data_IF_493547363118
#
_entry.id   IF_493547363118
#
_cell.length_a   1.000
_cell.length_b   1.000
_cell.length_c   1.000
_cell.angle_alpha   90.00
_cell.angle_beta   90.00
_cell.angle_gamma   90.00
#
_symmetry.space_group_name_H-M   'P 1'
#
loop_
_entity.id
_entity.type
_entity.pdbx_description
1 polymer ?
#
# COMPACT_ATOMS: atom_id res chain seq x y z
N UNK A 1 22.10 -28.46 -59.02
CA UNK A 1 22.17 -29.91 -58.87
C UNK A 1 21.09 -30.28 -57.52
N UNK A 2 21.25 -31.58 -57.18
CA UNK A 2 19.91 -32.26 -56.53
C UNK A 2 19.73 -32.31 -55.06
N UNK A 3 18.75 -32.26 -54.80
CA UNK A 3 18.52 -33.33 -52.89
C UNK A 3 18.54 -34.17 -53.38
N UNK A 4 18.22 -35.39 -52.50
CA UNK A 4 18.74 -35.55 -51.18
C UNK A 4 19.65 -37.16 -51.10
N UNK A 5 19.76 -37.54 -49.41
CA UNK A 5 20.49 -38.75 -48.92
C UNK A 5 19.41 -39.07 -47.64
N UNK A 6 19.39 -40.59 -47.40
CA UNK A 6 18.19 -40.68 -46.17
C UNK A 6 19.21 -41.70 -45.31
N UNK A 7 18.29 -41.39 -43.94
CA UNK A 7 18.01 -42.76 -43.11
C UNK A 7 18.92 -44.03 -42.85
N UNK A 8 19.45 -43.71 -41.45
CA UNK A 8 19.31 -45.32 -40.93
C UNK A 8 19.68 -45.43 -39.48
N UNK A 9 19.54 -46.48 -38.47
CA UNK A 9 18.65 -46.75 -37.41
C UNK A 9 18.83 -47.78 -36.83
N UNK A 10 18.83 -47.32 -35.16
CA UNK A 10 18.25 -49.04 -34.21
C UNK A 10 17.24 -48.04 -32.86
N UNK A 11 16.48 -48.29 -32.48
CA UNK A 11 16.09 -49.68 -31.99
C UNK A 11 17.44 -49.88 -31.08
N UNK A 12 16.27 -50.86 -30.04
CA UNK A 12 15.16 -50.96 -29.09
C UNK A 12 15.11 -51.36 -27.78
N UNK A 13 14.07 -50.59 -26.90
CA UNK A 13 13.71 -51.22 -25.86
C UNK A 13 12.49 -51.22 -25.09
N UNK A 14 11.56 -51.79 -24.31
CA UNK A 14 10.46 -51.25 -24.51
C UNK A 14 9.78 -52.20 -23.30
N UNK A 15 9.03 -51.67 -22.10
CA UNK A 15 7.84 -52.56 -21.22
C UNK A 15 7.49 -51.85 -20.14
N UNK A 16 6.44 -51.60 -19.35
CA UNK A 16 5.19 -52.18 -19.95
C UNK A 16 4.11 -50.26 -19.16
N UNK A 17 3.03 -50.25 -19.95
CA UNK A 17 2.09 -49.37 -19.10
C UNK A 17 0.88 -50.49 -18.52
N UNK A 18 0.17 -49.85 -17.17
CA UNK A 18 -0.54 -50.27 -16.64
C UNK A 18 -1.73 -49.51 -16.75
N UNK A 19 -3.40 -50.58 -16.94
CA UNK A 19 -4.45 -49.58 -16.98
C UNK A 19 -4.95 -49.31 -16.00
N UNK A 20 -5.68 -48.52 -16.19
CA UNK A 20 -6.18 -47.76 -15.23
C UNK A 20 -7.64 -46.33 -15.12
N UNK A 21 -8.66 -47.54 -15.53
CA UNK A 21 -10.07 -47.19 -15.62
C UNK A 21 -10.55 -45.90 -16.28
N UNK A 22 -11.91 -45.92 -16.73
CA UNK A 22 -12.64 -44.97 -17.45
C UNK A 22 -13.61 -44.32 -16.92
N UNK A 23 -13.26 -42.97 -16.91
CA UNK A 23 -14.90 -41.71 -17.21
C UNK A 23 -15.17 -41.01 -18.49
N UNK A 24 -16.30 -40.95 -18.53
CA UNK A 24 -16.59 -40.44 -19.59
C UNK A 24 -16.73 -38.65 -19.93
N UNK A 25 -16.38 -38.61 -21.13
CA UNK A 25 -16.21 -36.85 -21.23
C UNK A 25 -17.80 -36.23 -21.25
N UNK A 26 -18.33 -35.59 -20.67
CA UNK A 26 -19.55 -34.76 -21.01
C UNK A 26 -19.63 -34.01 -22.56
N UNK A 27 -20.39 -34.04 -23.22
CA UNK A 27 -20.56 -33.22 -24.27
C UNK A 27 -21.17 -32.12 -24.23
N UNK A 28 -20.57 -30.64 -24.56
CA UNK A 28 -20.95 -29.44 -24.53
C UNK A 28 -21.88 -29.25 -25.97
N UNK A 29 -22.89 -29.24 -25.33
CA UNK A 29 -24.14 -28.56 -26.87
C UNK A 29 -23.73 -27.27 -27.31
N UNK A 30 -23.99 -26.57 -28.43
CA UNK A 30 -23.57 -25.57 -28.64
C UNK A 30 -25.31 -24.92 -28.92
N UNK A 31 -25.72 -24.02 -28.18
CA UNK A 31 -27.30 -23.88 -28.24
C UNK A 31 -27.02 -22.46 -29.06
N UNK A 32 -27.57 -22.40 -30.29
CA UNK A 32 -27.31 -21.50 -31.00
C UNK A 32 -28.70 -20.41 -30.84
N UNK A 33 -28.42 -18.94 -30.74
CA UNK A 33 -29.52 -18.24 -30.74
C UNK A 33 -30.28 -17.80 -31.95
N UNK A 34 -31.85 -17.46 -31.89
CA UNK A 34 -32.95 -17.33 -32.91
C UNK A 34 -32.39 -15.99 -33.55
N UNK A 35 -32.61 -15.45 -35.07
CA UNK A 35 -32.32 -14.08 -35.73
C UNK A 35 -33.99 -13.62 -35.17
N UNK A 36 -33.32 -12.01 -34.78
CA UNK A 36 -34.99 -11.00 -34.79
C UNK A 36 -34.80 -10.27 -36.15
N UNK A 37 -36.07 -9.80 -36.48
CA UNK A 37 -36.58 -9.51 -37.81
C UNK A 37 -35.70 -8.17 -37.90
N UNK A 38 -36.50 -7.97 -39.43
CA UNK A 38 -35.86 -6.69 -39.62
C UNK A 38 -37.43 -5.65 -39.47
N UNK A 39 -36.80 -4.52 -39.27
CA UNK A 39 -38.15 -3.51 -39.16
C UNK A 39 -37.82 -2.31 -39.22
N UNK A 40 -38.07 -1.73 -40.36
CA UNK A 40 -37.67 -0.49 -40.81
C UNK A 40 -38.27 0.88 -40.37
N UNK A 41 -37.56 1.75 -39.84
CA UNK A 41 -38.20 2.85 -38.49
C UNK A 41 -37.67 4.14 -39.38
N UNK A 42 -38.41 5.23 -40.02
CA UNK A 42 -38.04 6.43 -40.99
C UNK A 42 -36.84 7.07 -40.29
N UNK A 43 -35.85 7.92 -40.82
CA UNK A 43 -35.14 8.78 -40.35
C UNK A 43 -36.32 10.15 -40.60
N UNK A 44 -35.79 10.81 -39.83
CA UNK A 44 -36.74 12.49 -39.73
C UNK A 44 -34.96 13.17 -39.23
N UNK A 45 -34.51 14.41 -40.12
CA UNK A 45 -33.62 15.20 -40.07
C UNK A 45 -33.39 16.25 -39.18
N UNK A 46 -32.42 16.28 -37.75
CA UNK A 46 -32.71 17.37 -36.98
C UNK A 46 -31.70 18.54 -37.74
N UNK A 47 -31.91 19.85 -37.61
CA UNK A 47 -30.68 21.00 -37.86
C UNK A 47 -29.96 21.25 -37.26
N UNK A 48 -28.65 21.64 -37.11
CA UNK A 48 -27.78 22.62 -36.50
C UNK A 48 -28.21 23.80 -35.99
N UNK A 49 -28.36 23.74 -34.31
CA UNK A 49 -28.29 25.22 -34.22
C UNK A 49 -27.06 25.83 -34.31
N UNK A 50 -27.24 27.33 -34.35
CA UNK A 50 -25.81 28.14 -34.41
C UNK A 50 -25.59 28.83 -33.52
N UNK A 51 -24.15 28.98 -33.36
CA UNK A 51 -23.17 29.62 -32.57
C UNK A 51 -24.03 31.26 -32.53
N UNK A 52 -23.51 32.04 -31.21
CA UNK A 52 -23.83 33.33 -31.15
C UNK A 52 -22.46 34.10 -30.50
N UNK A 53 -22.08 34.91 -31.45
CA UNK A 53 -20.67 35.62 -30.48
C UNK A 53 -21.25 36.86 -29.56
N UNK A 54 -20.12 37.19 -29.29
CA UNK A 54 -20.28 38.29 -27.86
C UNK A 54 -20.75 39.52 -28.42
N UNK A 55 -21.38 40.30 -27.54
CA UNK A 55 -21.42 41.84 -27.43
C UNK A 55 -20.56 42.76 -27.01
N UNK A 56 -20.16 43.65 -27.88
CA UNK A 56 -19.21 44.60 -27.62
C UNK A 56 -20.49 45.75 -27.34
N UNK A 57 -20.24 47.39 -26.81
CA UNK A 57 -18.93 47.83 -26.48
C UNK A 57 -19.55 49.07 -24.97
N UNK A 58 -18.51 49.69 -24.72
CA UNK A 58 -18.56 50.91 -24.45
C UNK A 58 -17.41 51.83 -23.36
N UNK A 59 -16.35 52.70 -24.33
CA UNK A 59 -15.42 53.33 -23.92
C UNK A 59 -15.54 54.55 -23.16
N UNK A 60 -14.48 55.86 -23.70
CA UNK A 60 -14.20 57.08 -22.49
C UNK A 60 -13.86 57.00 -21.31
N UNK A 61 -12.50 57.91 -20.64
CA UNK A 61 -11.69 58.08 -21.59
C UNK A 61 -10.66 59.07 -20.55
N UNK A 62 -9.76 59.42 -21.39
CA UNK A 62 -8.88 60.77 -20.41
C UNK A 62 -7.35 60.37 -20.28
N UNK A 63 -6.66 61.33 -20.77
CA UNK A 63 -5.42 61.11 -20.21
C UNK A 63 -4.91 62.39 -19.16
N UNK A 64 -3.52 62.66 -18.80
CA UNK A 64 -2.16 62.45 -19.54
C UNK A 64 -1.35 61.74 -19.24
N UNK A 65 0.17 62.25 -19.26
CA UNK A 65 1.39 61.59 -19.37
C UNK A 65 2.48 62.08 -17.94
N UNK A 66 2.80 60.80 -16.81
CA UNK A 66 3.70 61.35 -16.02
C UNK A 66 4.85 60.00 -16.38
N UNK A 67 6.00 60.31 -15.67
CA UNK A 67 7.14 59.30 -16.07
C UNK A 67 7.72 58.85 -15.23
N UNK A 68 8.67 58.03 -15.09
CA UNK A 68 9.81 57.53 -14.02
C UNK A 68 9.56 57.00 -12.79
N UNK A 69 9.07 56.16 -12.61
CA UNK A 69 9.99 55.19 -11.10
C UNK A 69 9.90 53.46 -11.25
N UNK A 70 11.50 52.85 -10.94
CA UNK A 70 11.23 51.67 -10.92
C UNK A 70 11.05 51.36 -9.36
N UNK A 71 9.90 50.67 -9.76
CA UNK A 71 9.92 49.73 -8.20
C UNK A 71 10.20 48.30 -8.43
N UNK A 72 10.83 47.21 -7.54
CA UNK A 72 10.86 46.00 -8.03
C UNK A 72 9.41 45.38 -7.88
N UNK A 73 8.79 44.40 -8.44
CA UNK A 73 7.63 43.64 -8.75
C UNK A 73 7.56 43.04 -7.33
N UNK A 74 6.85 43.60 -6.26
CA UNK A 74 6.72 42.49 -5.46
C UNK A 74 5.90 41.14 -5.77
N UNK A 75 6.95 40.28 -5.30
CA UNK A 75 7.00 38.66 -5.42
C UNK A 75 5.13 38.75 -4.78
N UNK A 76 4.49 37.88 -5.19
CA UNK A 76 3.32 37.61 -4.19
C UNK A 76 3.31 37.22 -3.13
N UNK A 77 2.64 37.36 -2.02
CA UNK A 77 2.67 36.65 -0.69
C UNK A 77 1.58 35.59 -0.94
N UNK A 78 1.10 34.32 -1.81
CA UNK A 78 0.75 33.46 -2.28
C UNK A 78 1.21 32.46 -2.13
N UNK A 79 2.74 32.49 -2.78
CA UNK A 79 3.54 31.32 -3.16
C UNK A 79 4.57 30.50 -2.10
N UNK A 80 5.00 31.63 -1.01
CA UNK A 80 5.76 31.47 -0.37
C UNK A 80 4.82 30.79 0.84
N UNK A 81 3.86 30.83 1.05
CA UNK A 81 2.52 30.49 2.16
C UNK A 81 2.41 29.06 2.22
N UNK A 82 2.85 28.68 0.95
CA UNK A 82 2.26 27.15 0.43
C UNK A 82 3.29 25.97 0.76
N UNK A 83 4.93 26.30 0.68
CA UNK A 83 5.65 25.48 0.75
C UNK A 83 6.36 25.43 2.56
N UNK A 84 6.26 26.16 3.32
CA UNK A 84 6.54 26.29 4.70
C UNK A 84 5.27 25.68 5.37
N UNK A 85 4.25 25.79 5.04
CA UNK A 85 3.12 25.02 5.33
C UNK A 85 3.13 23.34 5.65
N UNK A 86 3.74 22.60 4.30
CA UNK A 86 4.20 21.79 4.37
C UNK A 86 5.59 21.12 4.94
N UNK A 87 6.26 21.75 5.31
CA UNK A 87 7.43 21.63 6.33
C UNK A 87 7.15 21.41 7.13
N UNK A 88 6.05 22.28 7.96
CA UNK A 88 5.21 22.24 9.12
C UNK A 88 4.33 21.61 9.53
N UNK A 89 3.48 20.79 8.54
CA UNK A 89 2.92 19.64 8.61
C UNK A 89 3.82 18.09 8.69
N UNK A 90 5.02 18.37 7.76
CA UNK A 90 6.34 17.35 7.68
C UNK A 90 6.52 17.26 9.53
N UNK A 91 7.13 17.93 10.27
CA UNK A 91 7.82 17.94 11.45
C UNK A 91 6.60 17.43 12.61
N UNK A 92 5.51 17.99 12.22
CA UNK A 92 4.65 17.61 13.16
C UNK A 92 3.80 15.97 12.87
N UNK A 93 4.21 14.96 11.76
CA UNK A 93 3.71 13.84 11.62
C UNK A 93 5.17 12.96 11.35
N UNK A 94 6.33 13.66 11.14
CA UNK A 94 7.64 13.15 11.39
C UNK A 94 7.54 12.12 12.22
N UNK A 95 6.91 11.74 13.59
CA UNK A 95 6.80 11.18 14.58
C UNK A 95 5.28 10.19 14.90
N UNK A 96 4.73 10.47 13.43
CA UNK A 96 3.60 9.61 13.48
C UNK A 96 3.34 8.00 12.82
N UNK A 97 2.13 7.95 13.45
CA UNK A 97 2.06 6.12 12.80
C UNK A 97 1.45 6.56 11.71
N UNK A 98 1.80 5.37 10.77
CA UNK A 98 1.27 5.38 9.03
C UNK A 98 0.13 5.71 8.61
N UNK A 99 -0.56 4.67 9.74
CA UNK A 99 -2.19 4.84 10.11
C UNK A 99 -2.47 6.44 10.35
N UNK A 100 -2.15 7.15 11.29
CA UNK A 100 -2.55 8.26 11.68
C UNK A 100 -2.04 9.14 10.13
N UNK A 101 -0.96 9.08 9.70
CA UNK A 101 -0.70 9.73 8.46
C UNK A 101 -1.80 9.37 7.64
N UNK A 102 -1.89 8.20 7.13
CA UNK A 102 -2.83 7.69 5.86
C UNK A 102 -3.97 8.77 6.07
N UNK A 103 -4.67 8.51 7.25
CA UNK A 103 -6.29 8.94 8.09
C UNK A 103 -6.20 11.00 7.42
N UNK A 104 -4.85 11.48 8.21
CA UNK A 104 -4.67 12.65 7.84
C UNK A 104 -4.57 13.14 6.23
N UNK A 105 -3.84 13.03 5.71
CA UNK A 105 -3.74 12.83 4.14
C UNK A 105 -5.53 12.31 3.11
N UNK A 106 -6.00 11.00 3.63
CA UNK A 106 -7.45 11.22 2.91
C UNK A 106 -8.19 12.26 4.00
N UNK A 107 -7.96 12.44 5.53
CA UNK A 107 -9.03 13.42 5.79
C UNK A 107 -8.66 15.19 5.05
N UNK A 108 -7.20 15.38 4.45
CA UNK A 108 -7.46 16.28 4.04
C UNK A 108 -7.87 16.75 2.57
N UNK A 109 -7.58 15.44 1.72
CA UNK A 109 -7.49 15.74 0.20
C UNK A 109 -9.34 14.72 -0.26
N UNK A 110 -9.52 13.91 0.15
CA UNK A 110 -10.62 13.32 0.10
C UNK A 110 -10.38 12.92 -1.03
N UNK A 111 -11.23 12.85 -2.07
CA UNK A 111 -11.72 12.52 -3.17
C UNK A 111 -9.94 12.85 -4.16
N UNK A 112 -9.36 14.04 -3.86
CA UNK A 112 -8.55 14.50 -4.75
C UNK A 112 -7.20 14.14 -4.52
N UNK A 113 -6.76 12.70 -3.89
CA UNK A 113 -5.65 12.53 -3.73
C UNK A 113 -5.78 10.66 -3.72
N UNK A 114 -4.78 9.86 -4.27
CA UNK A 114 -4.94 8.73 -4.49
C UNK A 114 -3.42 7.80 -4.24
N UNK A 115 -3.50 6.76 -3.76
CA UNK A 115 -2.49 5.78 -3.75
C UNK A 115 -1.93 5.29 -4.77
N UNK A 116 -0.90 5.38 -5.24
CA UNK A 116 -0.22 4.87 -5.74
C UNK A 116 0.31 3.35 -5.46
N UNK A 117 -0.50 2.36 -6.27
CA UNK A 117 0.39 0.91 -5.86
C UNK A 117 1.12 0.30 -6.96
N UNK A 118 2.48 -0.05 -6.80
CA UNK A 118 2.97 -0.56 -7.99
C UNK A 118 2.64 -2.23 -8.13
N UNK A 119 2.13 -2.79 -7.23
CA UNK A 119 1.78 -4.33 -6.85
C UNK A 119 2.87 -4.99 -5.96
N UNK A 120 4.09 -4.39 -5.29
CA UNK A 120 4.83 -4.94 -4.35
C UNK A 120 4.27 -4.30 -2.96
N UNK A 121 4.87 -4.27 -2.12
CA UNK A 121 4.77 -3.92 -0.68
C UNK A 121 3.66 -2.79 -0.30
N UNK A 122 3.73 -2.01 -1.18
CA UNK A 122 2.66 -0.71 -1.12
C UNK A 122 1.14 -1.22 -0.92
N UNK A 123 0.61 -2.63 -0.60
CA UNK A 123 -0.09 -3.09 -0.37
C UNK A 123 -0.73 -2.63 1.19
N UNK A 124 0.55 -2.06 1.91
CA UNK A 124 0.40 -2.07 3.19
C UNK A 124 0.02 -0.50 3.17
N UNK A 125 -0.35 -0.19 2.19
CA UNK A 125 -1.05 1.59 2.54
C UNK A 125 -2.58 1.39 2.44
N UNK A 126 -2.67 0.37 1.26
CA UNK A 126 -4.07 -0.14 1.17
C UNK A 126 -4.86 -0.51 2.25
N UNK A 127 -3.97 -1.61 3.16
CA UNK A 127 -4.41 -1.80 4.64
C UNK A 127 -4.77 -0.71 5.50
N UNK A 128 -3.84 0.40 5.51
CA UNK A 128 -3.80 1.60 6.26
C UNK A 128 -4.79 2.43 5.77
N UNK A 129 -4.97 2.81 4.46
CA UNK A 129 -6.21 3.60 3.96
C UNK A 129 -7.54 2.70 4.28
N UNK A 130 -7.59 1.02 4.43
CA UNK A 130 -8.71 0.27 4.65
C UNK A 130 -8.82 0.42 6.15
N UNK A 131 -8.38 0.55 7.03
CA UNK A 131 -7.90 0.52 8.65
C UNK A 131 -8.86 1.66 9.01
N UNK A 132 -8.80 3.60 8.45
CA UNK A 132 -9.50 4.36 8.74
C UNK A 132 -11.12 4.57 8.26
N UNK A 133 -11.09 3.58 6.98
CA UNK A 133 -12.62 3.49 7.09
C UNK A 133 -12.86 4.68 6.22
N UNK A 134 -12.12 5.41 5.54
CA UNK A 134 -12.67 7.11 4.79
C UNK A 134 -12.61 6.10 3.28
N UNK A 135 -13.29 6.48 2.88
CA UNK A 135 -13.21 6.28 1.02
C UNK A 135 -11.28 6.51 0.56
N UNK A 136 -11.24 5.58 -0.14
CA UNK A 136 -10.07 6.13 -0.72
C UNK A 136 -9.54 5.77 -2.44
N UNK A 137 -8.81 6.58 -3.36
CA UNK A 137 -8.84 5.90 -4.50
C UNK A 137 -7.19 5.24 -4.84
N UNK A 138 -7.08 4.32 -5.62
CA UNK A 138 -5.47 3.60 -6.10
C UNK A 138 -5.97 3.67 -7.38
N UNK A 139 -4.44 3.86 -7.85
CA UNK A 139 -4.04 3.86 -9.17
C UNK A 139 -2.71 2.91 -9.44
N UNK A 140 -2.50 2.78 -10.61
CA UNK A 140 -1.42 1.79 -11.22
C UNK A 140 -0.95 2.36 -12.01
N UNK A 141 0.56 1.79 -12.32
CA UNK A 141 1.33 2.08 -13.82
C UNK A 141 1.31 1.06 -14.55
N UNK A 142 0.59 0.65 -15.33
CA UNK A 142 0.87 -0.17 -16.21
C UNK A 142 1.64 -0.32 -16.97
N UNK A 143 3.48 -0.58 -17.55
CA UNK A 143 4.20 -0.34 -18.08
C UNK A 143 4.02 -1.02 -19.39
N UNK A 144 3.31 -2.17 -19.21
CA UNK A 144 2.93 -3.50 -20.36
C UNK A 144 4.24 -4.37 -20.24
N UNK A 145 4.27 -4.22 -19.43
CA UNK A 145 6.02 -5.22 -19.07
C UNK A 145 5.98 -5.88 -17.18
N UNK A 146 5.22 -5.91 -16.98
CA UNK A 146 4.78 -6.45 -15.10
C UNK A 146 4.46 -7.50 -15.49
N UNK A 147 5.26 -8.59 -14.66
CA UNK A 147 4.95 -9.84 -13.93
C UNK A 147 3.72 -10.38 -14.20
N UNK A 148 3.44 -11.63 -14.61
CA UNK A 148 2.21 -12.09 -14.56
C UNK A 148 1.95 -12.30 -13.80
N UNK A 149 2.47 -12.90 -12.45
CA UNK A 149 1.95 -13.04 -10.86
C UNK A 149 1.62 -11.52 -10.43
N UNK A 150 2.03 -10.20 -10.93
CA UNK A 150 1.65 -8.75 -10.49
C UNK A 150 0.05 -8.43 -10.70
N UNK A 151 -0.07 -8.89 -12.19
CA UNK A 151 -1.36 -8.57 -12.57
C UNK A 151 -2.49 -9.96 -11.67
N UNK A 152 -2.06 -11.03 -11.89
CA UNK A 152 -2.84 -11.95 -10.78
C UNK A 152 -3.02 -11.18 -9.34
N UNK A 153 -1.98 -10.65 -9.12
CA UNK A 153 -1.77 -9.87 -7.52
C UNK A 153 -3.08 -8.68 -7.64
N UNK A 154 -2.91 -7.61 -8.78
CA UNK A 154 -3.67 -6.47 -8.95
C UNK A 154 -4.97 -7.23 -9.13
N UNK A 155 -5.45 -8.09 -9.41
CA UNK A 155 -7.10 -8.69 -9.83
C UNK A 155 -7.41 -9.06 -8.16
N UNK A 156 -6.57 -10.05 -7.50
CA UNK A 156 -6.78 -10.57 -6.11
C UNK A 156 -6.97 -9.34 -5.07
N UNK A 157 -5.92 -8.20 -5.42
CA UNK A 157 -6.11 -6.84 -4.41
C UNK A 157 -7.47 -6.30 -4.24
N UNK A 158 -8.15 -5.88 -6.04
CA UNK A 158 -9.68 -5.28 -6.27
C UNK A 158 -10.62 -6.22 -5.28
N UNK A 159 -10.13 -7.22 -5.52
CA UNK A 159 -11.15 -8.23 -5.02
C UNK A 159 -11.15 -8.55 -3.30
N UNK A 160 -9.90 -8.16 -2.63
CA UNK A 160 -9.58 -8.44 -1.46
C UNK A 160 -10.34 -7.16 -0.78
N UNK A 161 -9.65 -6.14 -1.17
CA UNK A 161 -10.28 -4.36 -0.67
C UNK A 161 -11.83 -4.09 -1.02
N UNK A 162 -12.30 -4.83 -1.76
CA UNK A 162 -13.47 -4.06 -2.51
C UNK A 162 -13.14 -2.71 -3.53
N UNK A 163 -12.04 -2.45 -3.97
CA UNK A 163 -11.63 -1.02 -4.76
C UNK A 163 -11.61 -1.52 -6.46
N UNK A 164 -11.57 -0.57 -6.94
CA UNK A 164 -11.13 -0.35 -8.37
C UNK A 164 -9.81 0.35 -8.64
N UNK A 165 -9.05 -0.16 -9.09
CA UNK A 165 -7.99 0.42 -9.50
C UNK A 165 -7.25 1.34 -10.95
N UNK A 166 -7.27 2.75 -10.78
CA UNK A 166 -7.36 3.25 -11.82
C UNK A 166 -6.17 2.93 -12.89
N UNK A 167 -6.23 2.57 -13.74
CA UNK A 167 -4.71 2.15 -14.97
C UNK A 167 -4.55 2.77 -16.11
N UNK A 168 -2.56 2.99 -15.47
CA UNK A 168 -2.28 4.00 -16.73
C UNK A 168 -1.51 3.50 -17.24
N UNK A 169 -2.08 3.10 -18.89
CA UNK A 169 -1.31 2.21 -19.87
C UNK A 169 -0.05 3.42 -20.28
N UNK A 170 1.27 3.20 -20.84
CA UNK A 170 1.94 4.12 -21.81
C UNK A 170 1.34 4.40 -23.11
N UNK A 171 1.57 5.84 -23.36
CA UNK A 171 1.37 5.74 -25.04
C UNK A 171 1.84 5.23 -26.03
N UNK A 172 0.83 4.05 -27.02
CA UNK A 172 0.97 3.19 -27.80
C UNK A 172 2.26 3.67 -28.84
N UNK A 173 1.94 5.12 -29.10
CA UNK A 173 2.58 5.69 -30.54
C UNK A 173 4.00 5.98 -29.94
N UNK A 174 4.00 6.59 -28.92
CA UNK A 174 5.49 6.27 -28.01
C UNK A 174 6.73 5.00 -27.90
N UNK A 175 5.46 3.81 -27.29
CA UNK A 175 6.34 2.71 -27.06
C UNK A 175 6.53 2.33 -28.33
N UNK A 176 5.96 2.30 -29.76
CA UNK A 176 5.87 1.62 -31.04
C UNK A 176 6.98 2.42 -31.66
N UNK A 177 7.29 3.83 -30.99
CA UNK A 177 8.32 4.49 -31.92
C UNK A 177 9.97 3.97 -31.14
N UNK A 178 9.78 3.83 -30.03
CA UNK A 178 10.73 3.27 -29.40
C UNK A 178 11.39 2.01 -29.72
N UNK A 179 9.99 0.93 -29.76
CA UNK A 179 10.79 -0.69 -29.64
C UNK A 179 10.65 -0.50 -31.31
N UNK A 180 10.54 0.29 -32.59
CA UNK A 180 10.87 0.33 -33.89
C UNK A 180 12.22 0.73 -33.83
N UNK A 181 12.77 1.22 -33.45
CA UNK A 181 14.38 2.07 -33.27
C UNK A 181 15.22 1.59 -32.26
N UNK A 182 15.11 0.44 -31.20
CA UNK A 182 15.90 -0.04 -30.28
C UNK A 182 15.24 -1.01 -29.70
N UNK A 183 14.77 -2.16 -30.51
CA UNK A 183 14.01 -3.60 -29.78
C UNK A 183 13.15 -3.48 -28.15
N UNK A 184 12.78 -4.55 -27.68
CA UNK A 184 12.09 -4.94 -26.71
C UNK A 184 12.85 -4.47 -25.27
N UNK A 185 14.08 -4.42 -25.72
CA UNK A 185 15.59 -4.07 -24.22
C UNK A 185 16.23 -3.31 -24.55
N UNK A 186 16.14 -2.58 -25.12
CA UNK A 186 17.02 -1.67 -25.04
C UNK A 186 17.93 -0.71 -23.82
N UNK A 187 17.27 -1.30 -22.79
CA UNK A 187 17.61 -0.92 -21.61
C UNK A 187 18.60 -1.87 -20.65
N UNK A 188 19.07 -2.81 -21.76
CA UNK A 188 19.89 -3.36 -21.13
C UNK A 188 21.14 -2.66 -21.79
N UNK A 189 21.46 -1.65 -22.86
CA UNK A 189 22.36 -1.34 -23.91
C UNK A 189 22.60 0.39 -23.57
N UNK A 190 21.27 1.08 -23.55
CA UNK A 190 21.46 2.33 -23.19
C UNK A 190 21.00 2.84 -21.65
N UNK A 191 20.65 2.20 -20.68
CA UNK A 191 20.32 1.80 -19.45
C UNK A 191 19.15 2.27 -19.38
N UNK A 192 18.35 2.02 -18.31
CA UNK A 192 16.29 1.87 -18.16
C UNK A 192 16.09 3.02 -18.43
N UNK A 193 16.77 4.60 -18.46
CA UNK A 193 15.95 5.79 -18.25
C UNK A 193 15.27 6.23 -19.59
N UNK A 194 15.11 6.03 -20.76
CA UNK A 194 14.44 5.99 -22.27
C UNK A 194 13.25 5.15 -21.84
N UNK A 195 13.26 3.88 -21.76
CA UNK A 195 12.20 2.54 -21.18
C UNK A 195 11.20 3.50 -20.33
N UNK A 196 12.00 3.49 -19.02
CA UNK A 196 10.93 4.00 -18.34
C UNK A 196 10.46 5.86 -17.90
N UNK A 197 10.72 6.36 -18.94
CA UNK A 197 10.39 7.72 -19.38
C UNK A 197 8.88 7.57 -19.89
N UNK A 198 9.02 6.76 -21.06
CA UNK A 198 7.61 6.17 -22.01
C UNK A 198 7.21 5.29 -21.03
N UNK A 199 7.66 4.59 -20.32
CA UNK A 199 6.78 3.78 -20.04
C UNK A 199 6.20 3.70 -18.86
N UNK A 200 6.86 4.53 -17.76
CA UNK A 200 6.39 4.81 -16.46
C UNK A 200 6.20 5.86 -16.48
N UNK A 201 6.78 6.99 -16.30
CA UNK A 201 6.96 8.37 -16.11
C UNK A 201 6.26 9.66 -16.64
N UNK A 202 5.90 9.29 -17.82
CA UNK A 202 5.08 10.01 -18.81
C UNK A 202 3.24 9.38 -18.06
N UNK A 203 3.28 8.56 -18.54
CA UNK A 203 1.78 7.93 -17.90
C UNK A 203 1.17 8.19 -16.80
N UNK A 204 2.74 8.02 -15.67
CA UNK A 204 2.46 8.74 -14.16
C UNK A 204 2.27 10.46 -14.18
N UNK A 205 2.90 11.28 -15.02
CA UNK A 205 2.69 12.77 -15.02
C UNK A 205 1.35 12.73 -15.57
N UNK A 206 0.54 11.79 -16.45
CA UNK A 206 -0.74 12.43 -16.94
C UNK A 206 -1.99 11.80 -15.81
N UNK A 207 -1.33 10.85 -15.11
CA UNK A 207 -2.38 10.75 -13.74
C UNK A 207 -2.28 11.48 -12.58
N UNK A 208 -0.91 11.70 -12.41
CA UNK A 208 -0.86 12.92 -11.30
C UNK A 208 -1.61 14.17 -11.59
N UNK A 209 -1.98 14.60 -13.01
CA UNK A 209 -2.41 15.81 -13.52
C UNK A 209 -4.56 15.48 -12.61
N UNK A 210 -4.25 14.64 -12.59
CA UNK A 210 -6.15 14.22 -12.11
C UNK A 210 -6.48 14.49 -10.27
N UNK A 211 -5.22 14.92 -9.56
CA UNK A 211 -5.11 14.79 -8.03
C UNK A 211 -4.44 16.16 -7.68
N UNK A 212 -4.40 16.77 -6.35
CA UNK A 212 -3.86 17.85 -5.59
C UNK A 212 -2.80 17.02 -4.58
N UNK A 213 -2.93 15.61 -4.23
CA UNK A 213 -2.02 14.84 -3.45
C UNK A 213 -1.99 13.58 -4.17
N UNK A 214 -0.86 12.88 -4.09
CA UNK A 214 -0.47 11.76 -4.22
C UNK A 214 0.22 10.71 -3.04
N UNK A 215 -0.45 9.44 -2.64
CA UNK A 215 0.54 8.87 -1.38
C UNK A 215 1.59 7.36 -1.95
N UNK A 216 2.43 7.14 -2.00
CA UNK A 216 3.47 6.41 -2.09
C UNK A 216 4.31 5.50 -0.70
N UNK A 217 4.56 4.30 -1.17
CA UNK A 217 5.41 3.49 -0.35
C UNK A 217 7.08 3.55 -0.39
N UNK A 218 7.24 4.58 -1.09
CA UNK A 218 8.81 4.77 -0.70
C UNK A 218 9.45 5.12 0.70
N UNK A 219 10.21 4.35 1.23
CA UNK A 219 11.03 4.37 2.20
C UNK A 219 12.21 4.54 2.11
N UNK A 220 12.41 5.50 3.29
CA UNK A 220 14.51 5.50 3.77
C UNK A 220 15.75 4.11 3.52
N UNK A 221 14.92 2.96 3.96
CA UNK A 221 16.16 1.99 4.00
C UNK A 221 15.84 1.50 2.60
N UNK A 222 15.15 1.99 1.76
CA UNK A 222 15.41 1.44 -0.05
C UNK A 222 16.64 2.49 -0.74
N UNK A 223 17.07 3.45 0.11
CA UNK A 223 17.73 4.12 -0.42
C UNK A 223 19.38 3.99 -0.51
N UNK A 224 20.12 3.81 -1.26
CA UNK A 224 21.46 3.50 -1.07
C UNK A 224 22.34 4.28 -0.55
N UNK A 225 22.06 5.41 -0.14
CA UNK A 225 22.69 6.37 0.50
C UNK A 225 21.78 7.32 1.30
N UNK A 226 22.00 7.12 2.81
CA UNK A 226 21.28 6.68 4.03
C UNK A 226 20.61 8.50 4.55
N UNK A 227 20.89 9.83 3.65
CA UNK A 227 20.15 10.65 3.71
C UNK A 227 19.94 10.99 2.45
N UNK A 228 20.17 10.56 1.86
CA UNK A 228 18.40 11.06 0.95
C UNK A 228 17.34 11.26 1.86
N UNK A 229 16.65 12.57 2.11
CA UNK A 229 15.96 12.35 2.77
C UNK A 229 13.85 12.28 2.20
N UNK A 230 13.87 11.78 2.77
CA UNK A 230 11.96 11.08 2.27
C UNK A 230 11.33 11.67 3.17
N UNK A 231 11.09 12.88 3.36
CA UNK A 231 9.34 13.53 4.04
C UNK A 231 8.30 12.82 4.25
N UNK A 232 7.98 12.61 5.70
CA UNK A 232 6.24 11.95 5.26
C UNK A 232 5.25 12.76 4.97
N UNK A 233 5.90 14.15 4.41
CA UNK A 233 4.41 14.93 3.51
C UNK A 233 5.84 16.08 2.86
N UNK A 234 5.40 16.31 1.38
CA UNK A 234 6.28 17.17 0.60
C UNK A 234 5.19 17.75 -0.80
N UNK A 235 5.99 19.13 -0.99
CA UNK A 235 5.54 19.37 -2.39
C UNK A 235 6.21 18.12 -2.82
N UNK A 236 5.48 18.57 -4.41
CA UNK A 236 6.01 17.17 -5.64
C UNK A 236 7.15 18.22 -6.13
N UNK A 237 8.23 17.70 -6.29
CA UNK A 237 9.69 18.54 -6.82
C UNK A 237 9.75 18.00 -8.84
N UNK A 238 8.67 17.09 -8.51
CA UNK A 238 9.14 16.39 -10.19
C UNK A 238 7.76 16.07 -11.25
N UNK A 239 6.31 16.49 -10.51
CA UNK A 239 5.20 16.75 -11.10
C UNK A 239 4.10 17.46 -10.55
N UNK A 240 3.52 18.56 -11.97
CA UNK A 240 2.25 19.05 -11.81
C UNK A 240 0.78 18.19 -11.31
N UNK A 241 0.68 18.68 -10.28
CA UNK A 241 -1.46 18.56 -9.89
C UNK A 241 -2.33 18.97 -10.87
N UNK A 242 -3.41 18.84 -10.24
CA UNK A 242 -4.76 19.35 -10.66
C UNK A 242 -4.85 20.73 -11.09
N UNK A 243 -4.45 21.20 -9.74
CA UNK A 243 -4.41 23.12 -10.40
C UNK A 243 -3.20 23.42 -11.20
N UNK A 244 -2.45 22.69 -11.83
CA UNK A 244 -1.15 23.25 -12.17
C UNK A 244 0.04 23.51 -12.16
N UNK A 245 1.24 23.59 -12.65
CA UNK A 245 2.53 24.44 -12.40
C UNK A 245 3.50 23.87 -11.47
N UNK A 246 4.33 24.03 -11.14
CA UNK A 246 5.31 23.68 -9.98
C UNK A 246 4.63 24.16 -8.35
N UNK A 247 4.98 23.18 -7.70
CA UNK A 247 3.96 23.11 -6.09
C UNK A 247 2.64 23.13 -6.17
N UNK A 248 1.73 22.33 -7.82
CA UNK A 248 0.63 22.32 -7.62
C UNK A 248 0.15 20.46 -7.22
N UNK A 249 0.61 19.78 -6.75
CA UNK A 249 0.78 18.60 -6.13
C UNK A 249 1.54 18.64 -4.99
N UNK A 250 0.81 17.62 -3.99
CA UNK A 250 1.64 17.37 -2.61
C UNK A 250 1.59 15.57 -2.71
N UNK A 251 2.94 15.39 -2.17
CA UNK A 251 3.34 13.72 -1.90
C UNK A 251 3.09 13.74 -0.18
N UNK A 252 2.61 11.83 -0.51
CA UNK A 252 2.70 11.71 0.91
C UNK A 252 3.70 10.64 1.10
N UNK A 253 3.99 10.10 2.00
CA UNK A 253 5.11 8.82 2.43
C UNK A 253 4.93 8.43 3.35
N UNK A 254 3.95 7.54 4.09
CA UNK A 254 3.53 7.32 4.85
C UNK A 254 4.01 6.57 5.36
N UNK A 255 5.33 5.67 5.26
CA UNK A 255 5.91 4.46 5.63
C UNK A 255 7.62 5.12 5.34
N UNK A 256 7.87 6.50 5.03
CA UNK A 256 8.96 6.55 5.02
C UNK A 256 10.23 6.47 5.93
N UNK A 257 9.44 6.00 7.28
CA UNK A 257 10.38 6.14 8.73
C UNK A 257 10.32 4.32 9.12
N UNK A 258 9.71 3.81 7.81
CA UNK A 258 9.49 2.33 8.66
C UNK A 258 10.24 1.44 8.28
N UNK A 259 11.37 0.93 8.71
CA UNK A 259 11.81 -0.79 8.00
C UNK A 259 11.35 -1.48 7.47
N UNK A 260 11.20 -1.91 6.34
CA UNK A 260 10.73 -3.06 5.57
C UNK A 260 10.79 -4.45 6.24
N UNK A 261 11.50 -4.69 7.27
CA UNK A 261 10.97 -5.64 8.45
C UNK A 261 9.89 -5.84 8.82
N UNK A 262 9.67 -4.24 9.49
CA UNK A 262 8.38 -4.64 10.10
C UNK A 262 7.30 -3.98 9.23
N UNK A 263 7.33 -3.58 7.90
CA UNK A 263 6.14 -3.78 7.12
C UNK A 263 5.73 -5.26 6.58
N UNK A 264 6.98 -6.20 6.56
CA UNK A 264 6.92 -7.87 6.70
C UNK A 264 6.30 -8.09 7.78
N UNK A 265 6.23 -7.63 8.88
CA UNK A 265 5.33 -8.15 10.00
C UNK A 265 4.01 -7.57 10.15
N UNK A 266 4.08 -6.28 9.65
CA UNK A 266 2.35 -5.47 9.45
C UNK A 266 1.81 -6.77 8.92
N UNK A 267 2.24 -6.39 7.18
CA UNK A 267 1.64 -7.66 6.53
C UNK A 267 1.59 -9.16 6.73
N UNK A 268 2.33 -9.70 7.81
CA UNK A 268 1.77 -10.95 8.25
C UNK A 268 1.12 -11.03 9.17
N UNK A 269 1.16 -9.88 9.99
CA UNK A 269 0.07 -9.70 11.23
C UNK A 269 -1.11 -9.58 11.03
N UNK A 270 -1.20 -8.55 9.88
CA UNK A 270 -2.65 -8.24 8.91
C UNK A 270 -3.43 -9.72 8.29
N UNK A 271 -2.63 -10.45 8.11
CA UNK A 271 -2.92 -11.76 6.99
C UNK A 271 -3.41 -11.42 5.51
N UNK A 272 -2.87 -9.95 4.96
CA UNK A 272 -2.97 -9.32 3.74
C UNK A 272 -2.78 -10.24 2.23
N UNK A 273 -2.92 -10.15 1.56
CA UNK A 273 -2.44 -10.45 0.09
C UNK A 273 -1.16 -9.87 -0.15
N UNK A 274 -0.05 -10.84 -0.87
CA UNK A 274 0.87 -10.19 -1.04
C UNK A 274 1.37 -11.04 -2.51
N UNK A 275 2.22 -10.56 -3.24
CA UNK A 275 2.66 -10.99 -4.39
C UNK A 275 3.64 -12.61 -4.39
N UNK A 276 3.17 -13.30 -4.96
CA UNK A 276 3.83 -14.36 -4.94
C UNK A 276 5.22 -14.53 -5.19
N UNK A 277 5.85 -13.24 -6.34
CA UNK A 277 7.46 -13.21 -6.54
C UNK A 277 7.82 -13.20 -4.79
N UNK A 278 7.58 -12.74 -4.09
CA UNK A 278 8.12 -12.70 -3.03
C UNK A 278 8.61 -13.89 -2.19
N UNK A 279 7.58 -14.73 -2.37
CA UNK A 279 7.89 -16.42 -2.08
C UNK A 279 8.88 -16.91 -2.88
N UNK A 280 9.59 -16.56 -3.81
CA UNK A 280 10.50 -17.06 -4.92
C UNK A 280 11.83 -16.17 -4.58
N UNK A 281 12.40 -15.59 -3.58
CA UNK A 281 13.50 -14.17 -3.81
C UNK A 281 13.27 -12.66 -4.14
N UNK A 282 12.26 -12.42 -4.52
CA UNK A 282 11.89 -10.71 -4.93
C UNK A 282 11.75 -10.22 -3.72
N UNK A 283 12.92 -9.40 -3.32
CA UNK A 283 12.51 -8.68 -2.38
C UNK A 283 11.83 -7.32 -2.81
N UNK A 284 12.35 -6.57 -3.99
CA UNK A 284 11.68 -5.25 -4.96
C UNK A 284 10.93 -6.30 -5.72
N UNK A 285 9.85 -5.91 -6.53
CA UNK A 285 9.17 -6.07 -7.57
C UNK A 285 9.44 -5.01 -8.62
N UNK A 286 9.34 -5.06 -10.09
CA UNK A 286 9.22 -3.88 -11.06
C UNK A 286 8.43 -4.58 -12.08
N UNK A 287 9.50 -4.62 -13.25
CA UNK A 287 8.82 -4.98 -14.23
C UNK A 287 9.64 -6.00 -14.95
N UNK A 288 9.10 -7.00 -15.16
CA UNK A 288 10.06 -8.62 -15.72
C UNK A 288 11.60 -8.63 -15.94
N UNK A 289 11.43 -7.89 -17.24
CA UNK A 289 12.85 -7.88 -17.38
C UNK A 289 14.01 -7.09 -16.84
N UNK A 290 13.56 -6.04 -15.98
CA UNK A 290 14.28 -5.16 -15.07
C UNK A 290 14.38 -5.58 -13.64
N UNK A 291 13.55 -6.67 -12.90
CA UNK A 291 13.99 -6.97 -11.78
C UNK A 291 13.99 -8.82 -11.56
N UNK A 292 15.43 -8.73 -10.96
CA UNK A 292 15.71 -10.09 -10.73
C UNK A 292 15.46 -10.51 -9.15
N UNK A 293 15.34 -12.02 -8.47
CA UNK A 293 15.28 -12.38 -6.83
C UNK A 293 16.67 -11.90 -6.57
N UNK A 294 17.07 -11.81 -5.15
CA UNK A 294 18.33 -11.51 -4.50
C UNK A 294 18.42 -12.68 -3.35
N UNK A 295 20.03 -12.93 -3.22
CA UNK A 295 20.05 -13.50 -2.46
C UNK A 295 20.25 -13.67 -0.94
N UNK A 296 20.13 -14.11 0.12
CA UNK A 296 20.02 -13.83 1.71
C UNK A 296 20.99 -12.80 2.00
N UNK A 297 20.81 -11.56 2.65
CA UNK A 297 21.18 -10.36 2.70
C UNK A 297 22.05 -9.91 1.95
N UNK A 298 21.59 -9.65 0.09
CA UNK A 298 21.70 -9.01 -0.41
C UNK A 298 20.82 -7.55 0.01
N UNK A 299 20.75 -6.56 -0.70
CA UNK A 299 20.31 -5.74 -0.49
C UNK A 299 19.11 -5.39 -1.45
N UNK A 300 18.25 -5.49 -1.09
CA UNK A 300 16.75 -5.67 -1.90
C UNK A 300 16.52 -5.02 -3.72
N UNK A 301 17.36 -3.54 -3.18
CA UNK A 301 17.71 -2.48 -5.05
C UNK A 301 19.06 -3.72 -5.77
N UNK A 302 19.90 -4.84 -5.30
CA UNK A 302 20.58 -5.40 -6.04
C UNK A 302 19.75 -6.17 -6.91
N UNK A 303 18.22 -6.39 -6.44
CA UNK A 303 17.36 -7.17 -7.30
C UNK A 303 16.81 -6.04 -8.29
N UNK A 304 16.80 -5.36 -8.89
CA UNK A 304 16.60 -3.99 -9.96
C UNK A 304 17.68 -3.42 -10.50
N UNK A 305 17.28 -3.36 -12.01
CA UNK A 305 18.25 -2.87 -12.70
C UNK A 305 19.96 -3.65 -12.54
N UNK A 306 20.05 -4.42 -12.42
CA UNK A 306 21.21 -5.34 -11.90
C UNK A 306 22.56 -4.78 -12.56
N UNK A 307 22.26 -4.57 -13.88
CA UNK A 307 23.14 -4.24 -14.92
C UNK A 307 24.09 -2.93 -14.79
N UNK A 308 23.23 -1.78 -14.52
CA UNK A 308 23.52 -0.57 -14.30
C UNK A 308 24.77 -0.52 -13.14
N UNK A 309 25.12 0.65 -12.90
CA UNK A 309 26.03 1.04 -12.07
C UNK A 309 25.41 1.33 -10.53
N UNK A 310 25.81 0.91 -9.56
CA UNK A 310 25.00 1.31 -8.43
C UNK A 310 24.06 2.80 -8.18
N UNK A 311 25.31 4.02 -8.76
CA UNK A 311 24.97 5.11 -8.57
C UNK A 311 23.73 5.57 -9.64
N UNK A 312 23.79 4.66 -10.52
CA UNK A 312 22.61 4.81 -11.91
C UNK A 312 21.07 4.50 -11.79
N UNK A 313 21.52 3.19 -10.88
CA UNK A 313 19.82 2.40 -9.59
C UNK A 313 18.77 3.04 -9.93
N UNK A 314 19.36 4.14 -9.01
CA UNK A 314 18.32 5.08 -8.61
C UNK A 314 17.88 6.29 -8.98
N UNK A 315 16.25 6.92 -9.37
CA UNK A 315 15.98 7.74 -9.80
C UNK A 315 15.08 8.85 -8.07
N UNK A 316 16.19 9.15 -8.00
CA UNK A 316 16.90 10.32 -6.64
C UNK A 316 18.20 10.31 -6.53
N UNK A 317 18.31 11.67 -5.33
CA UNK A 317 19.92 11.94 -5.40
C UNK A 317 20.06 11.87 -3.83
N UNK A 318 21.43 11.99 -3.01
CA UNK A 318 21.27 11.18 -1.69
C UNK A 318 22.42 11.90 -0.63
N UNK A 319 22.58 11.95 0.37
CA UNK A 319 24.05 12.13 1.14
C UNK A 319 23.81 12.00 2.87
N UNK A 320 23.86 10.72 3.11
CA UNK A 320 24.83 10.26 4.62
C UNK A 320 24.29 11.24 6.04
N UNK A 321 24.62 10.56 7.15
CA UNK A 321 24.58 9.01 7.72
C UNK A 321 24.51 8.88 9.12
N UNK A 322 24.44 7.51 9.94
CA UNK A 322 23.92 7.58 11.38
C UNK A 322 25.08 6.37 11.97
N UNK A 323 24.53 5.87 12.89
CA UNK A 323 25.35 4.87 14.45
C UNK A 323 24.40 4.65 14.99
N UNK A 324 24.56 3.07 15.56
CA UNK A 324 23.93 2.74 17.21
C UNK A 324 24.11 1.92 18.15
N UNK A 325 23.52 1.46 19.62
CA UNK A 325 23.55 0.20 20.23
C UNK A 325 22.92 0.39 21.61
N UNK A 326 21.76 -0.31 21.24
CA UNK A 326 22.24 -2.22 22.08
C UNK A 326 22.61 -2.23 23.40
N UNK A 327 22.15 -3.13 24.34
CA UNK A 327 21.20 -4.59 24.12
C UNK A 327 20.87 -4.83 25.14
N UNK A 328 19.80 -5.84 25.77
CA UNK A 328 19.61 -7.08 27.08
C UNK A 328 19.89 -7.52 27.89
N UNK A 329 19.39 -8.27 28.92
CA UNK A 329 18.26 -9.13 29.24
C UNK A 329 18.01 -9.66 30.05
N UNK A 330 16.78 -10.91 30.53
CA UNK A 330 16.76 -12.36 32.00
C UNK A 330 16.12 -11.86 32.71
N UNK A 331 15.60 -12.27 34.07
CA UNK A 331 15.29 -13.87 33.84
C UNK A 331 15.25 -14.24 35.23
N UNK A 332 14.77 -15.06 36.23
CA UNK A 332 13.58 -16.44 35.65
C UNK A 332 12.25 -16.74 36.51
N UNK A 333 11.95 -17.79 36.25
CA UNK A 333 10.91 -19.03 37.43
C UNK A 333 10.64 -18.98 38.59
N UNK A 334 9.60 -19.55 39.15
CA UNK A 334 8.18 -19.52 39.27
C UNK A 334 7.44 -19.88 40.60
N UNK A 335 5.87 -20.25 41.10
CA UNK A 335 5.54 -21.38 40.82
C UNK A 335 4.17 -21.00 41.82
N UNK A 336 2.96 -21.49 41.19
CA UNK A 336 1.88 -22.89 41.63
C UNK A 336 1.06 -22.07 43.11
N UNK A 337 -0.52 -22.28 43.06
CA UNK A 337 -1.47 -23.32 43.25
C UNK A 337 -3.11 -22.70 43.48
N UNK A 338 -3.48 -22.85 42.38
CA UNK A 338 -5.74 -23.13 42.32
C UNK A 338 -6.11 -22.38 43.83
N UNK A 339 -7.41 -21.11 42.85
CA UNK A 339 -8.29 -21.30 43.28
C UNK A 339 -9.66 -21.18 41.62
N UNK A 340 -9.78 -22.01 40.93
CA UNK A 340 -9.64 -21.53 39.41
C UNK A 340 -9.47 -19.86 38.88
N UNK A 341 -7.80 -19.64 38.91
CA UNK A 341 -7.87 -17.96 38.93
C UNK A 341 -7.75 -17.20 37.24
N UNK A 342 -7.90 -16.26 37.86
CA UNK A 342 -8.30 -15.42 36.32
C UNK A 342 -6.83 -15.21 35.36
N UNK A 343 -6.90 -16.13 34.69
CA UNK A 343 -5.55 -16.41 33.38
C UNK A 343 -4.56 -15.09 32.92
N UNK A 344 -4.94 -14.18 33.63
CA UNK A 344 -4.22 -13.27 33.49
C UNK A 344 -3.76 -12.43 34.98
N UNK A 345 -3.53 -12.96 35.94
CA UNK A 345 -3.53 -12.30 37.58
C UNK A 345 -2.06 -11.40 37.21
N UNK A 346 -1.63 -10.55 36.65
CA UNK A 346 -0.91 -9.22 36.70
C UNK A 346 -1.53 -7.95 37.34
N UNK A 347 -0.35 -6.75 37.55
CA UNK A 347 -0.76 -5.50 37.66
C UNK A 347 -0.37 -4.56 36.80
N UNK A 348 0.10 -5.51 35.40
CA UNK A 348 0.12 -4.75 34.19
C UNK A 348 -0.83 -5.24 33.21
N UNK A 349 -1.44 -5.69 33.34
CA UNK A 349 -2.80 -6.48 32.24
C UNK A 349 -3.87 -5.68 33.19
N UNK A 350 -4.62 -4.30 32.40
CA UNK A 350 -6.31 -4.03 32.96
C UNK A 350 -7.27 -4.72 33.15
N UNK A 351 -8.04 -5.06 34.30
CA UNK A 351 -9.29 -5.85 33.78
C UNK A 351 -10.25 -4.89 33.28
N UNK A 352 -11.24 -4.78 32.18
CA UNK A 352 -11.83 -4.18 31.84
C UNK A 352 -13.49 -4.82 32.42
N UNK A 353 -14.44 -3.76 32.32
CA UNK A 353 -15.91 -4.17 32.32
C UNK A 353 -16.63 -3.95 31.09
N UNK A 354 -17.71 -4.14 31.04
CA UNK A 354 -18.53 -3.78 30.03
C UNK A 354 -18.87 -2.43 29.42
N UNK A 355 -18.83 -1.30 30.44
CA UNK A 355 -18.88 0.29 30.84
C UNK A 355 -17.31 0.60 30.26
N UNK A 356 -16.01 0.36 30.43
CA UNK A 356 -14.40 0.46 30.33
C UNK A 356 -14.77 0.12 28.07
N UNK A 357 -15.38 -1.25 28.12
CA UNK A 357 -14.87 -1.23 26.58
C UNK A 357 -16.28 -0.65 25.82
N UNK A 358 -17.42 -0.28 26.46
CA UNK A 358 -18.24 0.68 25.41
C UNK A 358 -17.94 2.16 25.33
N UNK A 359 -16.99 2.47 26.35
CA UNK A 359 -16.25 3.51 26.37
C UNK A 359 -15.37 3.82 25.45
N UNK A 360 -14.17 2.65 25.18
CA UNK A 360 -13.45 2.65 24.08
C UNK A 360 -13.93 2.56 22.80
N UNK A 361 -14.86 2.00 22.85
CA UNK A 361 -15.81 1.50 21.17
C UNK A 361 -16.23 3.02 21.32
N UNK A 362 -16.64 4.36 21.67
CA UNK A 362 -17.48 5.42 22.07
C UNK A 362 -15.83 6.80 21.75
N UNK A 363 -14.54 6.36 21.94
CA UNK A 363 -13.50 7.38 22.08
C UNK A 363 -13.24 7.61 20.31
N UNK A 364 -13.14 8.65 19.56
CA UNK A 364 -12.65 8.59 18.00
C UNK A 364 -11.25 8.77 18.52
N UNK A 365 -10.68 9.65 19.25
CA UNK A 365 -9.35 10.04 19.43
C UNK A 365 -9.18 9.46 21.44
N UNK A 366 -8.39 8.82 21.36
CA UNK A 366 -7.53 8.36 22.61
C UNK A 366 -6.27 9.07 22.66
N UNK A 367 -6.56 9.43 24.57
CA UNK A 367 -4.86 10.17 24.91
C UNK A 367 -4.03 8.46 24.55
N UNK A 368 -4.35 7.48 24.77
CA UNK A 368 -3.29 6.74 24.68
C UNK A 368 -4.49 4.91 23.96
N UNK A 369 -2.95 4.65 22.92
CA UNK A 369 -3.35 3.33 22.86
C UNK A 369 -4.09 2.18 23.37
N UNK A 370 -4.76 1.30 23.30
CA UNK A 370 -5.33 0.07 23.77
C UNK A 370 -5.04 -1.22 23.22
N UNK A 371 -4.47 -2.44 24.00
CA UNK A 371 -4.34 -3.49 23.26
C UNK A 371 -5.48 -4.64 24.05
N UNK A 372 -6.76 -4.95 23.36
CA UNK A 372 -7.77 -6.01 24.68
C UNK A 372 -7.58 -7.26 23.83
N UNK A 373 -7.06 -8.59 25.10
CA UNK A 373 -7.81 -10.05 24.89
C UNK A 373 -9.33 -10.25 25.61
N UNK A 374 -9.86 -10.82 24.45
CA UNK A 374 -11.51 -11.38 24.83
C UNK A 374 -11.35 -12.72 24.51
N UNK A 375 -11.37 -13.28 26.13
CA UNK A 375 -11.03 -14.16 26.97
C UNK A 375 -12.38 -15.18 27.45
N UNK A 376 -12.02 -16.84 28.17
CA UNK A 376 -12.75 -17.15 28.75
C UNK A 376 -11.87 -18.07 29.53
N UNK A 377 -12.09 -18.03 30.79
CA UNK A 377 -11.12 -18.87 31.93
C UNK A 377 -10.77 -20.30 31.27
N UNK A 378 -12.11 -20.64 31.08
CA UNK A 378 -11.71 -22.05 30.78
C UNK A 378 -11.14 -22.70 29.63
N UNK A 379 -10.94 -21.28 28.31
CA UNK A 379 -10.42 -22.10 27.08
C UNK A 379 -9.16 -22.06 27.29
N UNK A 380 -8.64 -23.26 26.57
CA UNK A 380 -7.41 -23.81 26.88
C UNK A 380 -6.39 -23.15 25.59
N UNK A 381 -6.72 -22.48 24.53
CA UNK A 381 -6.28 -21.43 24.09
C UNK A 381 -6.09 -20.11 24.50
N UNK A 382 -6.67 -19.81 25.36
CA UNK A 382 -6.20 -18.81 25.99
C UNK A 382 -5.08 -18.78 27.06
N UNK A 383 -5.69 -20.12 27.96
CA UNK A 383 -4.50 -20.38 28.97
C UNK A 383 -2.94 -20.53 28.29
N UNK A 384 -3.16 -21.05 26.99
CA UNK A 384 -1.39 -21.37 25.98
C UNK A 384 -1.03 -20.23 25.57
N UNK A 385 -1.85 -18.81 26.02
CA UNK A 385 -1.34 -17.69 25.30
C UNK A 385 -0.93 -16.56 26.43
N UNK A 386 -1.12 -17.33 27.81
CA UNK A 386 -0.93 -16.28 28.99
C UNK A 386 0.50 -15.86 29.45
N UNK A 387 1.61 -16.57 29.38
CA UNK A 387 2.89 -15.84 29.22
C UNK A 387 2.91 -14.78 28.55
N UNK A 388 3.01 -14.74 26.87
CA UNK A 388 3.08 -14.39 25.78
C UNK A 388 2.55 -13.22 25.99
N UNK A 389 1.41 -13.08 26.22
CA UNK A 389 0.35 -12.19 26.74
C UNK A 389 0.74 -11.28 27.79
N UNK A 390 1.57 -11.93 29.07
CA UNK A 390 1.96 -11.02 29.95
C UNK A 390 3.48 -10.60 29.32
N UNK A 391 4.10 -11.14 28.92
CA UNK A 391 5.38 -10.86 28.33
C UNK A 391 5.37 -9.45 27.31
N UNK A 392 4.70 -9.47 26.64
CA UNK A 392 3.57 -8.26 26.07
C UNK A 392 3.61 -7.04 26.89
N UNK A 393 2.69 -7.62 27.69
CA UNK A 393 1.84 -6.19 28.64
C UNK A 393 3.36 -5.48 29.21
N UNK A 394 4.68 -6.21 29.47
CA UNK A 394 5.76 -5.68 30.19
C UNK A 394 6.29 -5.04 29.00
N UNK A 395 6.47 -5.71 28.08
CA UNK A 395 7.08 -4.74 26.36
C UNK A 395 6.67 -3.95 26.14
N UNK A 396 5.17 -3.68 26.39
CA UNK A 396 4.20 -2.37 25.92
C UNK A 396 4.26 -1.44 26.77
N UNK A 397 4.18 -1.41 27.82
CA UNK A 397 4.35 -0.79 29.49
C UNK A 397 5.16 0.93 28.88
N UNK A 398 6.54 0.20 28.32
CA UNK A 398 7.25 1.32 27.92
C UNK A 398 7.22 2.12 26.81
N UNK A 399 6.23 1.62 26.25
CA UNK A 399 5.75 2.38 24.27
C UNK A 399 4.53 2.98 24.92
N UNK A 400 3.72 3.48 25.88
CA UNK A 400 3.02 3.98 26.11
C UNK A 400 1.50 2.97 25.56
N UNK A 401 1.11 1.77 25.43
CA UNK A 401 0.33 1.30 25.30
C UNK A 401 -0.48 0.43 26.17
N UNK A 402 -1.58 0.60 26.35
CA UNK A 402 -2.53 0.43 27.73
C UNK A 402 -2.80 -1.12 27.14
N UNK A 403 -2.39 -2.59 27.86
CA UNK A 403 -2.89 -3.58 27.50
C UNK A 403 -3.77 -4.17 28.96
N UNK A 404 -4.88 -5.04 28.29
CA UNK A 404 -6.25 -4.91 28.99
C UNK A 404 -7.05 -6.11 28.48
N UNK A 405 -7.80 -7.03 29.50
CA UNK A 405 -8.54 -8.02 29.45
C UNK A 405 -9.86 -7.86 29.53
N UNK A 406 -10.75 -8.45 29.00
CA UNK A 406 -12.08 -8.52 28.81
C UNK A 406 -13.01 -10.13 29.14
N UNK A 407 -12.99 -10.37 30.03
CA UNK A 407 -13.55 -11.75 30.29
C UNK A 407 -15.13 -11.44 29.55
N UNK A 408 -15.34 -12.28 28.17
CA UNK A 408 -16.16 -12.15 27.73
C UNK A 408 -17.03 -13.41 27.05
N UNK A 409 -17.08 -14.64 28.17
CA UNK A 409 -18.20 -15.36 28.41
C UNK A 409 -18.86 -15.06 29.30
N UNK A 410 -20.25 -16.24 29.77
CA UNK A 410 -21.33 -15.72 30.34
C UNK A 410 -22.35 -14.44 29.88
N UNK A 411 -22.80 -13.78 30.57
CA UNK A 411 -23.87 -12.80 30.08
C UNK A 411 -22.75 -11.90 29.11
N UNK A 412 -21.61 -11.43 28.88
CA UNK A 412 -20.85 -10.70 28.22
C UNK A 412 -20.98 -11.14 26.79
N UNK A 413 -21.02 -12.71 26.81
CA UNK A 413 -20.45 -13.07 24.87
C UNK A 413 -21.69 -12.71 24.43
N UNK A 414 -23.23 -12.23 24.12
CA UNK A 414 -23.85 -11.66 23.55
C UNK A 414 -23.49 -10.29 22.89
N UNK A 415 -23.10 -9.81 24.12
CA UNK A 415 -22.39 -8.29 23.53
C UNK A 415 -21.16 -7.93 22.67
N UNK A 416 -20.60 -9.02 23.28
CA UNK A 416 -18.83 -9.05 22.66
C UNK A 416 -19.43 -9.55 21.33
N UNK A 417 -19.89 -10.60 21.20
CA UNK A 417 -20.29 -10.84 20.23
C UNK A 417 -20.45 -9.82 18.73
N UNK A 418 -21.96 -8.93 19.35
CA UNK A 418 -21.79 -7.71 18.31
C UNK A 418 -21.36 -6.71 18.13
N UNK A 419 -21.11 -6.39 19.32
CA UNK A 419 -20.27 -4.65 19.36
C UNK A 419 -18.51 -5.34 19.06
N UNK A 420 -18.08 -6.41 19.62
CA UNK A 420 -16.68 -6.85 18.92
C UNK A 420 -16.26 -7.90 18.14
N UNK A 421 -17.68 -8.33 17.51
CA UNK A 421 -16.68 -8.96 16.57
C UNK A 421 -16.50 -10.68 17.05
N UNK A 422 -16.63 -11.19 17.91
CA UNK A 422 -16.31 -12.28 18.62
C UNK A 422 -16.83 -13.66 17.89
N UNK A 423 -15.47 -13.90 17.41
CA UNK A 423 -16.02 -15.34 16.83
C UNK A 423 -15.22 -16.67 18.01
N UNK A 424 -14.30 -16.20 18.79
CA UNK A 424 -13.65 -17.64 18.81
C UNK A 424 -12.42 -17.50 20.10
N UNK A 425 -12.56 -17.61 21.14
CA UNK A 425 -11.06 -17.10 21.97
C UNK A 425 -10.19 -17.75 21.65
N UNK A 426 -9.01 -16.85 22.23
CA UNK A 426 -8.85 -15.90 22.31
C UNK A 426 -8.98 -14.97 21.09
N UNK A 427 -9.66 -13.80 21.38
CA UNK A 427 -9.93 -12.39 19.75
C UNK A 427 -9.03 -11.26 20.62
N UNK A 428 -8.45 -10.99 19.64
CA UNK A 428 -7.31 -9.84 20.28
C UNK A 428 -7.71 -8.79 19.61
N UNK A 429 -8.00 -7.57 20.31
CA UNK A 429 -8.51 -5.96 19.70
C UNK A 429 -7.24 -5.05 19.93
N UNK A 430 -7.14 -4.26 18.95
CA UNK A 430 -6.63 -3.08 19.66
C UNK A 430 -7.47 -1.61 19.27
N UNK A 431 -7.00 -0.50 19.81
CA UNK A 431 -7.38 0.53 19.80
C UNK A 431 -6.55 1.46 19.32
N UNK A 432 -6.05 2.03 18.09
CA UNK A 432 -5.47 2.69 18.00
C UNK A 432 -5.50 4.06 18.36
N UNK A 433 -4.50 5.54 18.75
CA UNK A 433 -4.76 6.25 19.41
C UNK A 433 -5.58 7.36 18.65
N UNK A 434 -5.13 7.26 17.41
CA UNK A 434 -6.01 8.31 16.33
C UNK A 434 -7.31 7.61 15.33
N UNK A 435 -7.43 6.34 15.78
CA UNK A 435 -8.31 5.37 14.90
C UNK A 435 -10.13 5.77 15.52
N UNK A 436 -10.70 5.61 15.24
CA UNK A 436 -12.14 6.01 15.66
C UNK A 436 -13.09 4.28 15.57
N UNK A 437 -12.21 3.49 14.94
CA UNK A 437 -12.25 2.06 15.23
C UNK A 437 -11.90 0.74 15.64
N UNK A 438 -11.76 -0.12 16.44
CA UNK A 438 -10.92 -0.91 16.75
C UNK A 438 -10.59 -1.81 15.42
N UNK A 439 -9.43 -2.50 15.68
CA UNK A 439 -8.46 -3.31 14.75
C UNK A 439 -8.03 -4.76 15.55
N UNK A 440 -9.25 -5.33 14.81
CA UNK A 440 -9.19 -6.61 15.23
C UNK A 440 -7.90 -7.33 14.29
N UNK A 441 -7.43 -8.18 15.10
CA UNK A 441 -5.53 -8.82 15.28
C UNK A 441 -6.39 -10.35 14.47
N UNK A 442 -5.87 -10.42 12.87
CA UNK A 442 -6.78 -11.15 12.11
C UNK A 442 -5.81 -12.88 12.09
N UNK A 443 -4.49 -12.46 12.31
CA UNK A 443 -3.61 -13.82 12.77
C UNK A 443 -3.95 -14.72 14.09
N UNK A 444 -3.82 -15.93 13.50
CA UNK A 444 -3.63 -17.13 14.36
C UNK A 444 -2.16 -17.19 15.30
N UNK A 445 -1.63 -16.71 14.93
CA UNK A 445 -0.14 -16.54 16.22
C UNK A 445 -0.70 -16.29 16.97
N UNK A 446 0.12 -16.27 18.27
CA UNK A 446 -0.33 -15.61 19.92
C UNK A 446 1.00 -15.55 20.44
N UNK A 447 2.28 -16.01 19.98
CA UNK A 447 3.50 -15.27 20.47
C UNK A 447 3.79 -13.85 20.98
N UNK A 448 4.90 -13.48 21.96
CA UNK A 448 4.66 -12.18 22.28
C UNK A 448 5.32 -10.98 21.13
N UNK A 449 6.12 -11.40 20.42
CA UNK A 449 6.33 -11.17 19.10
C UNK A 449 5.52 -10.56 18.21
N UNK A 450 5.00 -11.34 17.81
CA UNK A 450 4.29 -11.60 16.28
C UNK A 450 3.17 -10.68 17.05
N UNK A 451 2.36 -10.04 18.26
CA UNK A 451 1.79 -9.37 19.01
C UNK A 451 2.46 -8.16 18.56
N UNK A 452 3.65 -7.88 19.54
CA UNK A 452 4.00 -7.02 19.44
C UNK A 452 3.86 -6.10 18.02
N UNK A 453 4.56 -6.54 16.98
CA UNK A 453 4.57 -6.41 15.99
C UNK A 453 3.55 -5.85 15.24
N UNK A 454 2.39 -6.55 15.51
CA UNK A 454 1.35 -5.86 15.02
C UNK A 454 0.91 -4.76 15.88
N UNK A 455 1.27 -4.36 17.52
CA UNK A 455 1.13 -3.07 17.87
C UNK A 455 1.58 -2.03 17.37
N UNK A 456 3.07 -2.22 17.25
CA UNK A 456 4.04 -1.39 16.73
C UNK A 456 3.61 -0.72 14.95
N UNK A 457 3.25 -1.51 14.16
CA UNK A 457 2.85 -1.19 13.31
C UNK A 457 1.57 -0.09 12.94
N UNK A 458 1.11 0.64 14.57
CA UNK A 458 0.04 1.73 14.70
C UNK A 458 0.62 2.53 15.91
N UNK A 459 1.74 2.74 16.27
CA UNK A 459 2.17 3.86 17.05
C UNK A 459 3.39 4.33 16.85
#
# INVERSE_FOLDING_TARGET
>A
MAMPAAISSHSSLVLPLRAGQNRPARQLEIVAAPPAGRGGGRRRAARPAKAMGPPRNWEYGGGPRGAAAMMPEALSEKEIGGETRYEELAREMENASPLAIVDRALEMFGNDIAIAFSGAEDVALLEYARLTGRPFRVFSVDTGRLNPETYQFLDVVEKHYGVHIEFMFPDSVEVQALVRRKGLFSFYEDGHHECCMVRKVRPLRRALRGFKAWITGQRKDQLLDTASSIPIVQVDPSFDGLDGGEGSLIKWNPIANIDGKDIWNFLRAMEVPVNSLHSQGFASIGCEPCTRPVLPNQHETEGSWWWEDAKTKECSLPSASASQNNSQSHGNTINGVNDIPDIFETQTIVSLNRLGIMNLLKLERRKEPWLVVLYAPWCRFCQAMESSYIELADKLNGLGVKVGKFRSDGDQKTFAKLELQLGSFPTIIFFPKHASRPVKYPSKRRDADSLLAFVNAFI
#
